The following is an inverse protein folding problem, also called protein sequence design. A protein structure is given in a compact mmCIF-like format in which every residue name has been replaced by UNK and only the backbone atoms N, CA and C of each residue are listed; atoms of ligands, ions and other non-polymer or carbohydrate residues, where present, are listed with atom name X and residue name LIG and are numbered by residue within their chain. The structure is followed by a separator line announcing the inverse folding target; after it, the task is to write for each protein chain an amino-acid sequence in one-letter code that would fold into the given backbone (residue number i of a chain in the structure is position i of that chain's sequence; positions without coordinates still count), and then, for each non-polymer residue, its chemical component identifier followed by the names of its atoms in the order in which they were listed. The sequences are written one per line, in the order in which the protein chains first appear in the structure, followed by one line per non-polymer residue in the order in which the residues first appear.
data_IF_506602910135
#
_entry.id   IF_506602910135
#
_cell.length_a   1.000
_cell.length_b   1.000
_cell.length_c   1.000
_cell.angle_alpha   90.00
_cell.angle_beta   90.00
_cell.angle_gamma   90.00
#
_symmetry.space_group_name_H-M   'P 1'
#
loop_
_entity.id
_entity.type
_entity.pdbx_description
1 polymer ?
#
# COMPACT_ATOMS: atom_id res chain seq x y z
N UNK A 1 -14.48 -7.13 -14.41
CA UNK A 1 -14.49 -7.26 -13.35
C UNK A 1 -13.14 -7.69 -12.90
N UNK A 2 -11.94 -7.72 -13.62
CA UNK A 2 -10.17 -7.92 -12.55
C UNK A 2 -9.97 -6.49 -12.71
N UNK A 3 -10.73 -5.38 -13.63
CA UNK A 3 -9.76 -4.28 -14.04
C UNK A 3 -9.97 -3.29 -12.83
N UNK A 4 -11.62 -3.78 -12.41
CA UNK A 4 -11.35 -3.09 -10.93
C UNK A 4 -11.20 -3.11 -9.74
N UNK A 5 -10.79 -4.54 -9.86
CA UNK A 5 -10.00 -5.23 -8.39
C UNK A 5 -8.86 -4.48 -8.48
N UNK A 6 -8.01 -4.43 -9.84
CA UNK A 6 -6.46 -3.82 -9.61
C UNK A 6 -6.78 -2.61 -9.56
N UNK A 7 -7.37 -1.84 -9.80
CA UNK A 7 -7.57 -0.14 -9.33
C UNK A 7 -7.69 0.04 -7.71
N UNK A 8 -9.06 -0.65 -7.54
CA UNK A 8 -9.10 -1.29 -5.80
C UNK A 8 -8.05 -1.59 -5.27
N UNK A 9 -7.18 -2.50 -5.45
CA UNK A 9 -6.12 -2.71 -4.65
C UNK A 9 -5.23 -1.87 -4.79
N UNK A 10 -4.70 -0.95 -5.74
CA UNK A 10 -3.81 0.35 -5.83
C UNK A 10 -4.43 1.17 -4.97
N UNK A 11 -5.76 1.61 -4.82
CA UNK A 11 -6.10 2.29 -3.73
C UNK A 11 -5.71 2.07 -2.31
N UNK A 12 -6.34 0.68 -2.21
CA UNK A 12 -5.94 0.10 -1.00
C UNK A 12 -4.69 0.33 -0.51
N UNK A 13 -3.97 -0.25 -1.30
CA UNK A 13 -2.47 -0.09 -1.24
C UNK A 13 -1.68 1.47 -0.51
N UNK A 14 -2.35 2.33 -1.43
CA UNK A 14 -2.45 3.54 -1.26
C UNK A 14 -2.60 4.15 -0.26
N UNK A 15 -3.70 3.52 0.65
CA UNK A 15 -4.12 4.22 1.50
C UNK A 15 -3.88 3.47 3.32
N UNK A 16 -3.24 2.46 2.88
CA UNK A 16 -2.59 1.36 3.76
C UNK A 16 -1.13 1.52 3.51
N UNK A 17 -0.62 2.44 2.64
CA UNK A 17 0.62 2.81 3.21
C UNK A 17 0.85 4.04 3.86
N UNK A 18 0.08 4.78 4.13
CA UNK A 18 0.14 5.90 5.22
C UNK A 18 -0.67 6.16 6.62
N UNK A 19 -0.72 3.69 6.50
CA UNK A 19 -1.46 3.51 8.18
C UNK A 19 0.06 3.66 9.17
N UNK A 20 0.19 3.95 10.51
CA UNK A 20 1.53 4.08 11.18
C UNK A 20 2.45 4.53 10.48
N UNK A 21 2.72 5.23 9.69
CA UNK A 21 3.52 6.25 9.40
C UNK A 21 3.04 7.50 10.56
N UNK A 22 1.88 7.77 10.78
CA UNK A 22 2.01 8.71 12.27
C UNK A 22 0.68 8.06 13.39
N UNK A 23 1.03 8.50 14.64
CA UNK A 23 -0.18 8.55 15.33
C UNK A 23 -1.77 8.41 15.05
N UNK A 24 -1.76 9.67 13.98
CA UNK A 24 -2.83 9.80 14.02
C UNK A 24 -3.74 8.80 13.04
N UNK A 25 -2.97 8.25 11.86
CA UNK A 25 -3.29 7.37 10.93
C UNK A 25 -3.23 6.04 11.30
N UNK A 26 -4.71 5.75 11.64
CA UNK A 26 -4.48 4.43 12.08
C UNK A 26 -5.92 3.20 10.66
N UNK A 27 -5.68 1.99 11.18
CA UNK A 27 -6.32 1.38 10.27
C UNK A 27 -7.93 1.67 10.12
N UNK A 28 -8.40 1.84 11.46
CA UNK A 28 -9.99 2.31 11.42
C UNK A 28 -10.19 3.62 11.14
N UNK A 29 -9.51 4.52 11.29
CA UNK A 29 -9.81 6.06 11.12
C UNK A 29 -9.61 6.30 9.66
N UNK A 30 -8.44 5.80 8.81
CA UNK A 30 -8.10 6.29 7.53
C UNK A 30 -8.15 4.89 6.82
N UNK A 31 -7.70 3.67 7.10
CA UNK A 31 -7.87 2.44 5.88
C UNK A 31 -9.59 2.02 6.23
N UNK A 32 -9.92 1.49 7.47
CA UNK A 32 -11.56 1.52 7.10
C UNK A 32 -12.16 2.05 7.11
N UNK A 33 -11.64 3.58 7.67
CA UNK A 33 -12.87 4.70 7.52
C UNK A 33 -13.21 4.69 5.83
N UNK A 34 -11.94 5.23 4.57
CA UNK A 34 -11.80 5.60 3.56
C UNK A 34 -12.63 4.52 2.34
N UNK A 35 -12.11 3.24 2.75
CA UNK A 35 -12.65 1.65 2.59
C UNK A 35 -13.89 1.85 2.62
N UNK A 36 -14.67 2.13 3.56
CA UNK A 36 -16.11 2.37 3.97
C UNK A 36 -16.78 2.48 2.98
N UNK A 37 -16.45 4.14 3.23
CA UNK A 37 -16.70 5.26 2.64
C UNK A 37 -17.21 5.41 0.72
N UNK A 38 -15.93 4.83 0.42
CA UNK A 38 -15.40 4.38 -0.91
C UNK A 38 -16.40 3.30 -1.47
N UNK A 39 -16.86 2.42 -0.73
CA UNK A 39 -17.15 0.92 -1.09
C UNK A 39 -15.82 -0.09 -1.12
N UNK A 40 -15.14 0.22 -0.93
CA UNK A 40 -13.62 -0.53 -1.64
C UNK A 40 -13.05 -2.12 -0.68
N UNK A 41 -14.02 -1.90 0.36
CA UNK A 41 -13.56 -2.94 1.34
C UNK A 41 -15.92 -3.27 1.64
N UNK A 42 -15.78 -4.89 1.03
CA UNK A 42 -16.89 -5.20 1.22
C UNK A 42 -16.96 -6.06 2.89
N UNK A 43 -18.09 -6.04 3.84
CA UNK A 43 -18.09 -6.35 4.75
C UNK A 43 -17.78 -7.60 5.43
N UNK A 44 -17.92 -8.86 4.55
CA UNK A 44 -16.79 -9.93 4.51
C UNK A 44 -15.85 -10.39 3.56
N UNK A 45 -15.07 -9.25 3.08
CA UNK A 45 -14.37 -9.69 2.16
C UNK A 45 -13.28 -10.38 2.59
N UNK A 46 -12.42 -11.24 1.66
CA UNK A 46 -11.48 -11.39 2.02
C UNK A 46 -10.08 -10.43 2.69
N UNK A 47 -10.31 -9.83 1.82
CA UNK A 47 -9.12 -8.11 1.74
C UNK A 47 -9.55 -7.88 3.28
N UNK A 48 -11.11 -7.70 3.85
CA UNK A 48 -10.43 -7.03 5.57
C UNK A 48 -10.11 -7.82 6.42
N UNK A 49 -10.72 -9.24 6.15
CA UNK A 49 -9.63 -10.62 7.29
C UNK A 49 -8.11 -10.26 6.94
N UNK A 50 -7.87 -10.49 5.94
CA UNK A 50 -6.48 -10.21 5.96
C UNK A 50 -5.69 -8.41 6.53
N UNK A 51 -5.98 -7.86 5.83
CA UNK A 51 -6.02 -6.64 7.02
C UNK A 51 -6.51 -6.28 8.47
N UNK A 52 -6.85 -7.39 9.03
CA UNK A 52 -7.16 -7.20 10.08
C UNK A 52 -5.72 -8.51 10.70
N UNK A 53 -5.69 -9.47 10.12
CA UNK A 53 -4.69 -10.32 10.49
C UNK A 53 -3.30 -9.97 10.18
N UNK A 54 -3.03 -8.84 9.70
CA UNK A 54 -1.31 -8.37 9.33
C UNK A 54 -0.88 -7.50 10.52
N UNK A 55 -2.13 -7.01 11.29
CA UNK A 55 -1.86 -6.02 12.27
C UNK A 55 -1.55 -4.70 11.44
N UNK A 56 -1.84 -4.02 10.76
CA UNK A 56 -1.40 -3.37 9.71
C UNK A 56 -0.76 -1.61 10.62
N UNK A 57 -1.36 -1.69 11.76
CA UNK A 57 -0.98 -0.46 12.56
C UNK A 57 0.63 -0.39 13.04
N UNK A 58 1.00 -1.59 13.29
CA UNK A 58 2.01 -1.95 13.82
C UNK A 58 3.30 -2.62 12.94
N UNK A 59 2.50 -2.64 11.98
CA UNK A 59 3.50 -3.84 10.68
C UNK A 59 4.91 -2.89 9.69
N UNK A 60 5.09 -1.40 10.00
CA UNK A 60 5.53 -0.52 9.48
C UNK A 60 6.04 -0.81 7.95
N UNK A 61 4.67 -0.61 7.40
CA UNK A 61 4.76 -0.40 6.08
C UNK A 61 4.65 -1.70 5.07
N UNK A 62 4.23 -3.20 5.67
CA UNK A 62 4.08 -4.16 5.68
C UNK A 62 2.74 -4.35 4.53
N UNK A 63 1.65 -3.08 5.35
CA UNK A 63 0.12 -3.62 4.95
C UNK A 63 -0.39 -3.50 3.04
N UNK A 64 1.09 -2.08 3.03
CA UNK A 64 0.49 -1.80 1.59
C UNK A 64 1.01 -2.38 0.43
N UNK A 65 2.29 -3.31 0.89
CA UNK A 65 2.85 -4.29 0.15
C UNK A 65 1.96 -5.37 0.01
N UNK A 66 0.79 -6.32 0.90
CA UNK A 66 0.44 -7.13 0.34
C UNK A 66 -0.94 -6.80 -0.91
N UNK A 67 -1.26 -5.38 -0.81
CA UNK A 67 -2.33 -5.25 -2.03
C UNK A 67 -1.55 -5.18 -3.48
N UNK A 68 -0.14 -4.81 -3.25
CA UNK A 68 0.67 -4.82 -4.35
C UNK A 68 1.04 -6.11 -4.68
N UNK A 69 1.07 -7.05 -3.90
CA UNK A 69 1.26 -8.33 -4.51
C UNK A 69 -0.01 -8.73 -5.11
N UNK A 70 -1.44 -8.25 -4.81
CA UNK A 70 -2.67 -9.16 -5.11
C UNK A 70 -2.69 -8.21 -6.78
N UNK A 71 -2.13 -7.22 -6.85
CA UNK A 71 -2.16 -6.37 -8.23
C UNK A 71 -1.23 -6.97 -9.15
N UNK A 72 -0.15 -7.49 -8.70
CA UNK A 72 0.82 -8.11 -9.62
C UNK A 72 0.23 -9.67 -9.79
N UNK A 73 -0.45 -10.13 -8.91
CA UNK A 73 -0.85 -11.35 -9.45
C UNK A 73 -2.02 -10.90 -10.34
N UNK A 74 -2.59 -10.10 -10.27
CA UNK A 74 -4.05 -10.19 -11.60
C UNK A 74 -3.76 -9.91 -12.72
N UNK A 75 -3.05 -8.94 -13.18
CA UNK A 75 -1.73 -8.42 -14.08
C UNK A 75 -1.51 -9.83 -14.87
N UNK A 76 -0.66 -10.38 -13.67
CA UNK A 76 -0.14 -12.11 -14.12
C UNK A 76 -0.85 -13.17 -14.41
N UNK A 77 -2.20 -12.94 -14.05
CA UNK A 77 -3.36 -13.87 -13.77
C UNK A 77 -3.78 -13.63 -15.96
N UNK A 78 -4.09 -11.97 -16.13
CA UNK A 78 -4.81 -11.11 -17.00
C UNK A 78 -3.34 -11.55 -18.17
N UNK A 79 -2.50 -11.87 -18.30
CA UNK A 79 -1.45 -12.04 -19.20
C UNK A 79 -1.32 -13.33 -19.39
N UNK A 80 -1.47 -14.69 -18.70
CA UNK A 80 -2.02 -15.40 -18.91
C UNK A 80 -2.90 -16.16 -19.71
N UNK A 81 -4.00 -15.30 -19.53
CA UNK A 81 -4.99 -15.82 -20.34
C UNK A 81 -5.10 -14.70 -21.73
N UNK A 82 -4.43 -14.16 -22.24
CA UNK A 82 -4.24 -13.13 -23.09
C UNK A 82 -5.07 -11.70 -22.99
N UNK A 83 -5.62 -11.58 -22.14
CA UNK A 83 -6.60 -10.22 -21.97
C UNK A 83 -5.50 -9.21 -21.69
N UNK A 84 -4.36 -9.06 -21.41
CA UNK A 84 -2.80 -7.95 -20.77
C UNK A 84 -2.16 -8.56 -21.92
N UNK A 85 -1.77 -7.79 -22.63
CA UNK A 85 -0.61 -7.75 -23.37
C UNK A 85 0.77 -7.62 -22.51
N UNK A 86 2.22 -8.29 -22.83
CA UNK A 86 3.22 -8.77 -21.81
C UNK A 86 3.92 -7.16 -22.19
N UNK A 87 3.77 -6.14 -22.77
CA UNK A 87 4.05 -5.06 -22.59
C UNK A 87 3.58 -4.30 -22.00
N UNK A 88 2.06 -3.97 -21.69
CA UNK A 88 1.09 -3.47 -21.13
C UNK A 88 1.58 -4.43 -19.47
N UNK A 89 1.62 -5.63 -19.31
CA UNK A 89 2.05 -6.00 -17.85
C UNK A 89 3.03 -5.48 -17.31
N UNK A 90 4.01 -5.35 -17.97
CA UNK A 90 5.47 -4.55 -18.08
C UNK A 90 5.59 -3.48 -17.13
N UNK A 91 4.82 -2.68 -18.08
CA UNK A 91 4.42 -1.08 -17.40
C UNK A 91 3.79 -1.22 -16.00
N UNK A 92 2.76 -1.78 -16.29
CA UNK A 92 2.17 -2.16 -14.60
C UNK A 92 3.11 -2.18 -13.97
N UNK A 93 4.25 -3.23 -14.29
CA UNK A 93 4.87 -3.40 -12.97
C UNK A 93 6.02 -2.64 -12.53
N UNK A 94 6.11 -2.00 -13.40
CA UNK A 94 7.42 -0.67 -12.97
C UNK A 94 6.68 0.09 -12.59
N UNK A 95 4.99 0.48 -12.55
CA UNK A 95 4.78 1.54 -12.09
C UNK A 95 4.40 1.01 -10.89
N UNK A 96 4.35 -0.29 -9.98
CA UNK A 96 3.81 -0.95 -8.96
C UNK A 96 4.99 -0.54 -7.96
N UNK A 97 6.43 -0.59 -8.81
CA UNK A 97 7.39 -0.98 -8.26
C UNK A 97 8.15 0.63 -7.76
N UNK A 98 7.59 1.57 -8.82
CA UNK A 98 8.06 3.02 -8.29
C UNK A 98 6.90 3.35 -7.21
N UNK A 99 6.28 2.80 -6.98
CA UNK A 99 4.86 3.14 -6.10
C UNK A 99 5.45 2.57 -5.13
N UNK A 100 5.90 1.14 -4.63
CA UNK A 100 6.64 0.69 -3.31
C UNK A 100 7.82 1.72 -3.25
N UNK A 101 8.56 1.94 -4.29
CA UNK A 101 9.64 2.48 -4.05
C UNK A 101 9.71 3.80 -3.16
N UNK A 102 8.14 4.62 -3.42
CA UNK A 102 7.76 6.09 -3.34
C UNK A 102 7.66 5.79 -1.42
N UNK A 103 6.44 4.54 -1.37
CA UNK A 103 6.31 4.68 -0.15
C UNK A 103 7.05 3.83 0.61
N UNK A 104 8.18 3.33 0.68
CA UNK A 104 9.39 2.85 1.67
C UNK A 104 10.23 3.91 2.05
N UNK A 105 10.22 4.88 1.02
CA UNK A 105 11.11 6.15 1.32
C UNK A 105 10.15 6.75 2.25
N UNK A 106 8.70 7.05 2.33
CA UNK A 106 8.31 7.52 3.69
C UNK A 106 8.63 6.94 4.42
N UNK A 107 8.68 5.68 4.67
CA UNK A 107 9.09 5.14 6.35
C UNK A 107 10.61 4.77 6.77
N UNK A 108 11.01 5.36 5.51
CA UNK A 108 12.47 5.26 5.91
C UNK A 108 12.54 7.01 6.42
N UNK A 109 11.85 8.08 6.02
CA UNK A 109 11.74 9.33 6.80
C UNK A 109 11.87 9.14 8.49
N UNK A 110 10.68 8.19 8.61
CA UNK A 110 10.13 8.07 9.89
C UNK A 110 11.57 7.10 10.86
N UNK A 111 12.07 6.23 10.19
CA UNK A 111 13.13 5.64 10.85
C UNK A 111 14.41 6.17 11.02
N UNK A 112 14.69 6.68 9.68
CA UNK A 112 16.29 7.43 9.83
C UNK A 112 16.22 8.98 9.72
N UNK A 113 15.32 9.68 10.96
CA UNK A 113 15.97 10.62 11.59
C UNK A 113 17.41 11.44 11.78
N UNK A 114 17.02 12.71 11.25
CA UNK A 114 18.33 13.37 11.54
C UNK A 114 19.18 12.94 12.96
N UNK A 115 20.38 12.79 12.82
CA UNK A 115 21.04 12.30 13.77
C UNK A 115 21.35 13.44 14.88
N UNK A 116 20.64 13.03 15.97
CA UNK A 116 20.49 14.20 17.03
C UNK A 116 22.03 15.17 17.18
N UNK A 117 23.37 14.77 16.92
CA UNK A 117 24.24 15.47 17.12
C UNK A 117 24.54 16.33 15.98
N UNK A 118 24.12 16.55 14.98
CA UNK A 118 23.43 17.03 13.67
C UNK A 118 22.73 18.54 14.27
N UNK A 119 21.71 18.03 14.84
CA UNK A 119 20.59 19.06 15.38
C UNK A 119 21.21 20.06 16.50
N UNK A 120 22.04 19.63 17.10
CA UNK A 120 23.02 20.28 18.43
C UNK A 120 24.14 21.14 17.90
N UNK A 121 24.68 20.38 16.97
CA UNK A 121 26.03 21.21 16.03
C UNK A 121 25.27 22.84 15.39
N UNK A 122 23.60 22.63 14.85
CA UNK A 122 23.55 23.30 14.15
C UNK A 122 22.64 24.48 15.20
N UNK A 123 22.02 23.95 16.00
CA UNK A 123 21.22 25.03 17.25
C UNK A 123 22.10 25.70 18.00
N UNK A 124 23.35 25.37 18.57
CA UNK A 124 24.37 26.45 19.19
C UNK A 124 25.28 27.01 18.51
#
# INVERSE_FOLDING_TARGET
EEIHSIWKWLNLAHISGYVGLSPIYTRFNLLEGLAKEHGLLGRQSHELRRITEMDIDSAGGKGYGEFLIWVLKAVEMGTQRGAVSHAAAENVYAKVLDLRAGMSGLYDFQVHVIPFAYVHLVAF
#
